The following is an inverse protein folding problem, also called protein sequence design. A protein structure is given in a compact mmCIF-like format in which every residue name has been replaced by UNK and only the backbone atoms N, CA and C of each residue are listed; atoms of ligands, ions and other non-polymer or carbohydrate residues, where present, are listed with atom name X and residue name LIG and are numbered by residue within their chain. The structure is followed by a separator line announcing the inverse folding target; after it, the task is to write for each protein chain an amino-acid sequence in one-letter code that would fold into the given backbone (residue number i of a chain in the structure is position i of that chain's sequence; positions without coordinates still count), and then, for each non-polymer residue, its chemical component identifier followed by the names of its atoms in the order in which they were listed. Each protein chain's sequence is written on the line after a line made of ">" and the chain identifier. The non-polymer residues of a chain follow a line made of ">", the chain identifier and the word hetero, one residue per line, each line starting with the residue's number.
data_IF_199790846710
#
_entry.id   IF_199790846710
#
_cell.length_a   1.000
_cell.length_b   1.000
_cell.length_c   1.000
_cell.angle_alpha   90.00
_cell.angle_beta   90.00
_cell.angle_gamma   90.00
#
_symmetry.space_group_name_H-M   'P 1'
#
loop_
_entity.id
_entity.type
_entity.pdbx_description
1 polymer ?
#
# COMPACT_ATOMS: atom_id res chain seq x y z
N UNK A 1 -3.60 24.88 -3.46
CA UNK A 1 -4.21 23.53 -4.61
C UNK A 1 -2.98 23.27 -5.82
N UNK A 2 -2.25 24.21 -6.43
CA UNK A 2 -1.03 23.61 -7.24
C UNK A 2 -0.21 22.94 -6.28
N UNK A 3 0.38 22.90 -5.08
CA UNK A 3 1.56 22.37 -4.74
C UNK A 3 0.95 20.90 -4.00
N UNK A 4 -0.26 20.76 -4.29
CA UNK A 4 -0.89 19.39 -3.47
C UNK A 4 -1.02 18.56 -5.31
N UNK A 5 -0.49 19.26 -6.13
CA UNK A 5 -0.76 18.15 -6.99
C UNK A 5 0.03 16.89 -7.21
N UNK A 6 -0.19 15.57 -8.03
CA UNK A 6 0.60 14.62 -7.56
C UNK A 6 2.16 14.58 -8.09
N UNK A 7 2.48 15.10 -8.83
CA UNK A 7 3.73 15.92 -9.41
C UNK A 7 4.68 16.49 -8.88
N UNK A 8 3.89 16.97 -7.83
CA UNK A 8 4.94 18.07 -6.53
C UNK A 8 5.06 17.05 -5.53
N UNK A 9 3.96 16.17 -5.17
CA UNK A 9 4.20 15.57 -3.44
C UNK A 9 4.78 14.04 -3.95
N UNK A 10 4.82 13.17 -5.33
CA UNK A 10 5.28 12.26 -5.43
C UNK A 10 6.27 12.11 -6.54
N UNK A 11 7.54 11.04 -5.98
CA UNK A 11 8.24 10.22 -6.87
C UNK A 11 7.71 9.40 -7.56
N UNK A 12 6.76 8.88 -9.09
CA UNK A 12 6.35 8.13 -9.49
C UNK A 12 6.85 6.95 -10.12
N UNK A 13 8.34 7.18 -9.59
CA UNK A 13 9.24 6.06 -10.09
C UNK A 13 9.27 4.79 -8.85
N UNK A 14 8.88 5.14 -7.87
CA UNK A 14 8.78 4.90 -6.70
C UNK A 14 8.06 3.90 -6.65
N UNK A 15 7.03 3.81 -6.99
CA UNK A 15 5.83 2.95 -6.91
C UNK A 15 5.75 1.90 -8.01
N UNK A 16 4.83 0.66 -7.83
CA UNK A 16 4.25 0.19 -8.52
C UNK A 16 2.89 -0.03 -9.30
N UNK A 17 2.23 1.30 -8.50
CA UNK A 17 1.00 1.90 -8.72
C UNK A 17 1.15 3.25 -9.91
N UNK A 18 2.38 3.58 -10.59
CA UNK A 18 2.62 4.09 -11.20
C UNK A 18 1.37 5.32 -12.09
N UNK A 19 0.89 4.22 -13.09
CA UNK A 19 0.02 3.96 -14.13
C UNK A 19 -1.41 4.58 -13.84
N UNK A 20 -1.51 4.05 -12.36
CA UNK A 20 -2.73 4.66 -11.48
C UNK A 20 -3.15 6.01 -11.72
N UNK A 21 -1.78 6.75 -11.52
CA UNK A 21 -2.01 8.53 -11.68
C UNK A 21 -1.64 9.01 -12.67
N UNK A 22 -1.85 8.11 -13.87
CA UNK A 22 -1.81 8.87 -15.41
C UNK A 22 -3.23 9.33 -15.28
N UNK A 23 -3.26 10.69 -15.91
CA UNK A 23 -4.37 11.18 -16.32
C UNK A 23 -5.21 11.86 -15.22
N UNK A 24 -4.52 11.96 -14.17
CA UNK A 24 -5.07 12.53 -12.44
C UNK A 24 -4.39 13.88 -12.40
N UNK A 25 -4.83 14.63 -11.54
CA UNK A 25 -3.59 15.94 -11.24
C UNK A 25 -3.82 16.15 -9.91
N UNK A 26 -4.35 15.22 -9.29
CA UNK A 26 -4.04 15.21 -7.74
C UNK A 26 -4.43 13.59 -7.15
N UNK A 27 -3.81 13.37 -6.18
CA UNK A 27 -3.43 12.22 -5.45
C UNK A 27 -4.54 11.38 -5.40
N UNK A 28 -5.47 12.36 -4.46
CA UNK A 28 -6.88 12.07 -3.77
C UNK A 28 -8.03 11.07 -4.85
N UNK A 29 -7.87 11.80 -6.00
CA UNK A 29 -8.58 10.93 -7.20
C UNK A 29 -8.15 9.80 -7.79
N UNK A 30 -6.86 8.77 -7.43
CA UNK A 30 -6.86 7.33 -7.63
C UNK A 30 -7.53 6.38 -6.29
N UNK A 31 -7.90 6.97 -5.31
CA UNK A 31 -8.14 6.33 -3.59
C UNK A 31 -9.61 5.80 -4.36
N UNK A 32 -10.35 6.22 -5.28
CA UNK A 32 -11.80 5.04 -5.60
C UNK A 32 -11.05 4.22 -6.23
N UNK A 33 -10.15 4.34 -7.05
CA UNK A 33 -9.67 3.28 -8.32
C UNK A 33 -8.49 2.19 -7.73
N UNK A 34 -7.82 2.56 -6.06
CA UNK A 34 -7.31 1.09 -5.99
C UNK A 34 -7.58 -0.09 -6.00
N UNK A 35 -8.70 -0.66 -6.18
CA UNK A 35 -9.47 -1.77 -5.47
C UNK A 35 -9.20 -2.69 -6.87
N UNK A 36 -9.84 -2.13 -8.32
CA UNK A 36 -9.77 -2.22 -9.68
C UNK A 36 -8.28 -1.85 -10.33
N UNK A 37 -7.29 -1.25 -9.89
CA UNK A 37 -6.33 -1.66 -10.44
C UNK A 37 -5.01 -2.56 -9.66
N UNK A 38 -5.36 -2.69 -8.40
CA UNK A 38 -4.61 -3.94 -7.79
C UNK A 38 -5.18 -5.60 -9.04
N UNK A 39 -6.19 -5.33 -9.03
CA UNK A 39 -6.78 -6.94 -9.67
C UNK A 39 -6.07 -7.12 -11.10
N UNK A 40 -6.23 -5.75 -12.02
CA UNK A 40 -6.31 -5.36 -13.58
C UNK A 40 -4.45 -5.79 -13.38
N UNK A 41 -3.54 -5.20 -12.21
CA UNK A 41 -2.12 -4.98 -12.14
C UNK A 41 -2.07 -6.61 -11.61
N UNK A 42 -2.12 -7.28 -10.43
CA UNK A 42 -1.95 -8.50 -10.15
C UNK A 42 -1.97 -9.42 -11.21
N UNK A 43 -3.14 -9.52 -12.01
CA UNK A 43 -3.29 -10.41 -13.08
C UNK A 43 -1.80 -10.48 -14.18
N UNK A 44 -1.13 -9.47 -14.26
CA UNK A 44 -0.21 -9.43 -15.02
C UNK A 44 0.84 -9.60 -14.34
N UNK A 45 1.15 -9.82 -12.80
CA UNK A 45 2.39 -9.97 -11.83
C UNK A 45 3.15 -11.20 -12.61
N UNK A 46 4.67 -11.47 -12.43
CA UNK A 46 5.45 -13.08 -12.76
C UNK A 46 4.53 -13.97 -11.90
N UNK A 47 4.35 -15.11 -12.10
CA UNK A 47 4.01 -16.15 -11.37
C UNK A 47 5.41 -16.39 -10.96
N UNK A 48 7.00 -16.49 -11.82
CA UNK A 48 8.14 -16.29 -11.45
C UNK A 48 8.25 -15.83 -9.27
N UNK A 49 7.92 -14.20 -9.82
CA UNK A 49 8.41 -13.36 -8.21
C UNK A 49 7.31 -13.16 -7.35
N UNK A 50 5.93 -13.51 -7.83
CA UNK A 50 4.89 -13.35 -7.33
C UNK A 50 4.23 -14.56 -7.13
N UNK A 51 3.72 -14.60 -5.35
CA UNK A 51 2.74 -16.16 -5.18
C UNK A 51 1.12 -15.21 -5.25
N UNK A 52 0.46 -16.03 -6.00
CA UNK A 52 -1.39 -15.45 -5.20
C UNK A 52 -1.58 -16.33 -3.98
N UNK A 53 -1.98 -16.03 -3.23
CA UNK A 53 -2.96 -16.30 -1.86
C UNK A 53 -4.18 -15.74 -1.62
N UNK A 54 -4.57 -16.79 -2.01
CA UNK A 54 -6.40 -16.28 -2.51
C UNK A 54 -6.79 -15.63 -3.29
N UNK A 55 -7.95 -15.12 -3.13
CA UNK A 55 -8.89 -14.43 -4.16
C UNK A 55 -7.69 -12.98 -4.12
N UNK A 56 -7.56 -12.66 -5.49
CA UNK A 56 -6.90 -11.10 -5.33
C UNK A 56 -5.68 -10.60 -4.52
N UNK A 57 -5.00 -11.94 -4.10
CA UNK A 57 -4.05 -11.02 -3.08
C UNK A 57 -2.45 -12.25 -3.72
N UNK A 58 -1.54 -10.90 -4.16
CA UNK A 58 -0.15 -11.21 -4.30
C UNK A 58 0.63 -10.75 -3.96
N UNK A 59 1.73 -11.48 -3.09
CA UNK A 59 2.81 -11.92 -2.17
C UNK A 59 3.95 -12.26 -3.19
N UNK A 60 5.09 -10.79 -2.87
CA UNK A 60 6.19 -11.17 -3.78
C UNK A 60 7.23 -12.36 -2.92
N UNK A 61 7.62 -13.07 -3.54
CA UNK A 61 8.36 -14.61 -3.10
C UNK A 61 9.02 -14.21 -2.10
N UNK A 62 9.91 -13.14 -2.29
CA UNK A 62 10.91 -12.48 -1.59
C UNK A 62 10.74 -11.42 -0.39
N UNK A 63 9.51 -11.79 -0.03
CA UNK A 63 8.56 -10.77 0.99
C UNK A 63 8.55 -11.42 2.17
N UNK A 64 8.54 -10.48 3.16
CA UNK A 64 8.76 -11.69 4.73
C UNK A 64 7.43 -11.28 5.33
N UNK A 65 6.55 -12.59 5.10
CA UNK A 65 5.29 -12.09 5.74
C UNK A 65 4.71 -13.07 7.17
N UNK A 66 4.76 -12.49 8.24
CA UNK A 66 4.37 -13.22 9.76
C UNK A 66 3.38 -14.58 9.52
N UNK A 67 3.23 -15.07 10.22
CA UNK A 67 1.90 -16.17 10.26
C UNK A 67 0.65 -15.60 10.56
N UNK A 68 1.19 -14.78 11.72
CA UNK A 68 0.13 -14.08 12.59
C UNK A 68 -0.38 -12.62 11.62
N UNK A 69 0.26 -12.13 11.16
CA UNK A 69 -0.59 -11.26 10.15
C UNK A 69 -1.83 -11.90 9.15
N UNK A 70 -2.79 -10.56 8.86
CA UNK A 70 -3.80 -10.98 8.26
C UNK A 70 -4.01 -10.43 7.13
N UNK A 71 -3.91 -10.59 5.78
CA UNK A 71 -3.74 -10.46 4.77
C UNK A 71 -5.21 -10.23 4.13
N UNK A 72 -6.35 -9.51 3.70
CA UNK A 72 -7.53 -9.40 3.13
C UNK A 72 -7.26 -8.81 1.70
N UNK A 73 -7.69 -9.51 0.73
CA UNK A 73 -7.72 -9.00 -1.00
C UNK A 73 -8.68 -7.79 -1.08
N UNK A 74 -8.12 -6.91 -2.19
CA UNK A 74 -7.70 -6.98 -3.01
C UNK A 74 -6.03 -6.91 -2.69
N UNK A 75 -5.21 -6.78 -2.82
CA UNK A 75 -3.76 -6.76 -1.98
C UNK A 75 -2.07 -7.39 -3.18
N UNK A 76 -1.66 -6.52 -3.04
CA UNK A 76 -0.16 -6.13 -3.51
C UNK A 76 0.81 -6.17 -2.68
N UNK A 77 1.72 -7.38 -2.19
CA UNK A 77 3.03 -6.59 -1.25
C UNK A 77 4.14 -7.16 -2.73
N UNK A 78 4.74 -6.26 -2.23
CA UNK A 78 6.33 -6.09 -2.97
C UNK A 78 6.87 -6.13 -2.38
N UNK A 79 8.36 -6.87 -3.26
CA UNK A 79 9.88 -7.78 -3.42
C UNK A 79 10.25 -7.06 -1.71
N UNK A 80 10.62 -7.85 -1.14
CA UNK A 80 11.29 -7.57 -0.01
C UNK A 80 10.79 -7.02 1.25
N UNK A 81 9.13 -6.59 1.16
CA UNK A 81 8.52 -5.98 2.29
C UNK A 81 8.07 -6.81 3.41
N UNK A 82 8.66 -5.75 4.84
CA UNK A 82 8.16 -7.11 5.98
C UNK A 82 6.66 -6.75 6.08
N UNK A 83 6.03 -7.63 6.48
CA UNK A 83 3.98 -7.58 7.42
C UNK A 83 4.55 -8.28 8.32
N UNK A 84 4.68 -7.77 9.52
CA UNK A 84 4.78 -8.31 10.53
C UNK A 84 3.57 -8.47 11.08
N UNK A 85 4.27 -9.34 12.42
CA UNK A 85 3.60 -9.91 13.50
C UNK A 85 1.75 -8.83 13.76
N UNK A 86 0.63 -9.52 13.62
CA UNK A 86 -0.53 -9.47 13.65
C UNK A 86 -0.61 -7.60 12.83
N UNK A 87 0.04 -7.65 11.90
CA UNK A 87 -0.59 -6.46 10.77
C UNK A 87 -1.68 -7.25 10.35
N UNK A 88 -2.64 -5.72 9.97
CA UNK A 88 -3.94 -6.24 9.51
C UNK A 88 -4.07 -5.45 8.56
N UNK A 89 -3.94 -5.95 7.39
CA UNK A 89 -4.40 -5.21 5.86
C UNK A 89 -5.68 -6.05 5.82
N UNK A 90 -6.66 -4.93 5.45
CA UNK A 90 -8.12 -5.15 5.31
C UNK A 90 -8.20 -5.22 3.84
N UNK A 91 -7.66 -4.86 3.07
CA UNK A 91 -7.59 -4.96 1.23
C UNK A 91 -7.76 -3.43 0.83
N UNK A 92 -7.56 -3.44 -0.37
CA UNK A 92 -7.18 -2.76 -1.38
C UNK A 92 -5.86 -2.06 -1.36
N UNK A 93 -4.96 -2.62 -0.99
CA UNK A 93 -3.09 -2.21 -0.55
C UNK A 93 -2.41 -2.61 -1.46
N UNK A 94 -1.79 -1.42 -1.94
CA UNK A 94 -0.42 -1.67 -2.60
C UNK A 94 0.35 -1.13 -1.64
N UNK A 95 1.70 -2.71 -0.74
CA UNK A 95 3.07 -2.38 -0.47
C UNK A 95 4.25 -2.20 -0.91
N UNK A 96 4.80 -1.39 -1.06
CA UNK A 96 5.62 -1.24 -2.18
C UNK A 96 7.02 -1.88 -1.86
N UNK A 97 7.85 -1.81 -2.65
CA UNK A 97 9.06 -2.87 -2.36
C UNK A 97 9.99 -1.88 -1.10
N UNK A 98 10.62 -3.32 -0.58
CA UNK A 98 11.21 -2.82 0.68
C UNK A 98 10.24 -2.63 2.36
N UNK A 99 9.27 -1.59 2.21
CA UNK A 99 8.21 -1.34 2.74
C UNK A 99 7.89 -2.41 3.85
N UNK A 100 7.30 -1.52 4.71
CA UNK A 100 7.23 -2.02 6.07
C UNK A 100 6.08 -2.05 6.99
N UNK A 101 4.88 -3.15 7.09
CA UNK A 101 3.72 -2.92 7.87
C UNK A 101 4.29 -3.88 9.19
N UNK A 102 3.90 -2.79 10.28
CA UNK A 102 4.52 -3.07 11.36
C UNK A 102 3.50 -3.87 12.47
N UNK A 103 4.12 -4.07 13.31
CA UNK A 103 3.20 -4.36 14.27
C UNK A 103 2.02 -3.81 15.20
N UNK A 104 0.64 -4.90 14.47
CA UNK A 104 -0.34 -4.25 15.19
C UNK A 104 -1.26 -3.13 14.37
N UNK A 105 -0.65 -2.71 13.11
CA UNK A 105 -0.57 -2.20 11.98
C UNK A 105 -1.58 -2.47 11.07
N UNK A 106 -3.02 -1.37 10.70
CA UNK A 106 -3.94 -1.84 10.11
C UNK A 106 -3.97 -1.05 8.52
N UNK A 107 -4.01 -1.29 7.91
CA UNK A 107 -3.89 -1.04 6.39
C UNK A 107 -5.73 -1.24 5.93
N UNK A 108 -6.20 -0.09 5.50
CA UNK A 108 -7.41 0.11 4.10
C UNK A 108 -7.03 1.21 3.22
N UNK A 109 -7.44 0.69 1.81
CA UNK A 109 -7.21 1.67 0.80
C UNK A 109 -6.34 2.39 0.90
N UNK A 110 -4.97 2.07 0.40
CA UNK A 110 -3.43 2.68 0.58
C UNK A 110 -2.92 1.95 -0.53
N UNK A 111 -2.29 3.14 -0.89
CA UNK A 111 -0.66 2.99 -1.81
C UNK A 111 0.26 3.71 -0.52
N UNK A 112 0.81 2.51 -0.24
CA UNK A 112 2.51 2.60 0.32
C UNK A 112 3.58 2.60 -0.92
N UNK A 113 4.12 3.44 -1.13
CA UNK A 113 5.33 3.74 -1.85
C UNK A 113 7.02 2.58 -1.35
N UNK A 114 7.62 2.64 -2.33
CA UNK A 114 8.33 1.86 -2.17
C UNK A 114 9.34 2.29 -0.39
N UNK A 115 9.83 1.23 0.10
CA UNK A 115 10.33 1.65 1.44
C UNK A 115 9.92 2.49 2.45
N UNK A 116 8.60 2.51 2.49
CA UNK A 116 7.51 3.10 3.18
C UNK A 116 7.64 2.34 4.47
N UNK A 117 7.64 3.20 5.89
CA UNK A 117 7.37 2.49 7.41
C UNK A 117 6.29 3.02 8.14
N UNK A 118 5.63 1.83 8.12
CA UNK A 118 4.43 1.95 9.23
C UNK A 118 4.49 1.37 10.34
N UNK A 119 5.18 1.38 11.04
CA UNK A 119 6.40 0.10 11.85
C UNK A 119 5.55 -0.14 13.11
N UNK A 120 4.31 0.54 13.76
CA UNK A 120 3.96 0.41 15.16
C UNK A 120 2.60 0.48 15.25
N UNK A 121 1.80 -0.06 15.74
CA UNK A 121 0.42 0.37 15.91
C UNK A 121 -0.16 1.47 15.27
N UNK A 122 0.15 1.26 13.99
CA UNK A 122 -0.64 2.32 13.18
C UNK A 122 -1.91 2.44 12.52
N UNK A 123 -2.52 3.38 12.24
CA UNK A 123 -3.91 3.00 11.01
C UNK A 123 -3.82 3.79 10.00
N UNK A 124 -3.59 3.62 9.09
CA UNK A 124 -3.77 3.96 7.64
C UNK A 124 -4.95 3.71 6.71
N UNK A 125 -5.51 5.10 6.55
CA UNK A 125 -6.64 4.87 5.60
C UNK A 125 -7.07 5.79 4.72
N UNK A 126 -7.68 5.30 3.90
CA UNK A 126 -7.74 6.17 2.53
C UNK A 126 -6.76 7.19 1.96
N UNK A 127 -5.06 6.68 1.95
CA UNK A 127 -3.72 7.62 2.10
C UNK A 127 -3.25 6.95 0.92
N UNK A 128 -2.39 7.75 0.59
CA UNK A 128 -1.08 7.20 -0.63
C UNK A 128 0.63 8.20 0.73
N UNK A 129 0.94 7.40 0.62
CA UNK A 129 2.21 7.64 1.48
C UNK A 129 3.82 7.03 0.48
N UNK A 130 4.37 8.40 0.60
CA UNK A 130 5.61 8.76 -0.56
C UNK A 130 6.54 7.86 -1.00
N UNK A 131 7.50 7.54 -1.53
CA UNK A 131 9.17 6.92 -1.09
C UNK A 131 9.41 7.52 0.14
N UNK A 132 9.69 6.08 1.11
CA UNK A 132 10.56 6.54 2.08
C UNK A 132 9.65 6.97 3.64
N UNK A 133 8.79 7.51 3.32
CA UNK A 133 7.70 7.84 4.36
C UNK A 133 7.78 7.08 5.57
N UNK A 134 7.50 7.77 6.83
CA UNK A 134 8.07 7.28 7.92
C UNK A 134 6.79 7.37 8.84
N UNK A 135 6.07 6.87 9.20
CA UNK A 135 5.03 7.33 10.38
C UNK A 135 5.40 6.68 12.01
N UNK A 136 5.07 7.74 12.93
CA UNK A 136 5.62 7.42 14.31
C UNK A 136 4.94 6.38 15.28
N UNK A 137 5.34 5.67 15.86
CA UNK A 137 4.91 4.68 16.77
C UNK A 137 3.16 5.35 16.87
N UNK A 138 2.22 4.69 16.74
CA UNK A 138 0.82 5.42 17.40
C UNK A 138 -0.14 6.33 16.52
N UNK A 139 1.14 6.74 15.27
CA UNK A 139 -0.05 7.32 14.12
C UNK A 139 -0.69 7.11 13.65
N UNK A 140 -1.91 8.01 13.51
CA UNK A 140 -3.19 7.15 12.97
C UNK A 140 -3.37 8.62 12.08
N UNK A 141 -4.28 8.20 10.59
CA UNK A 141 -4.54 9.33 9.74
C UNK A 141 -6.53 9.28 10.01
N UNK A 142 -6.76 9.92 10.19
CA UNK A 142 -8.22 10.57 10.33
C UNK A 142 -8.94 10.57 8.67
N UNK A 143 -9.78 9.49 8.67
CA UNK A 143 -10.37 9.30 7.02
C UNK A 143 -11.80 9.46 7.04
N UNK A 144 -12.63 9.93 8.22
CA UNK A 144 -13.88 10.37 8.40
C UNK A 144 -13.34 11.76 8.85
N UNK A 145 -14.35 12.59 8.49
CA UNK A 145 -14.89 13.86 8.80
C UNK A 145 -15.55 13.69 10.39
N UNK A 146 -15.22 14.35 11.59
CA UNK A 146 -15.91 14.50 12.72
C UNK A 146 -16.80 15.85 12.55
N UNK A 147 -17.78 15.81 11.96
CA UNK A 147 -18.59 16.95 11.64
C UNK A 147 -20.49 16.18 12.46
#
# INVERSE_FOLDING_TARGET
>A
MQQCRTENLFDLTQTMAAELFSGHTYPWEVLPLIKDYIRALGEKLSAEEYEKRGEDIWVAKSAKVFDSAYIGGPAIIGAGAEIRHCAFIRGSAIVGEGAVVGNSTELKNVILFNKVQVPHYNYVGDSILGFKAHMGAGSITSNVKSD
#
